data_IF_628488564775
#
_entry.id   IF_628488564775
#
_cell.length_a   1.000
_cell.length_b   1.000
_cell.length_c   1.000
_cell.angle_alpha   90.00
_cell.angle_beta   90.00
_cell.angle_gamma   90.00
#
_symmetry.space_group_name_H-M   'P 1'
#
loop_
_entity.id
_entity.type
_entity.pdbx_description
1 polymer ?
#
# COMPACT_ATOMS: atom_id res chain seq x y z
N UNK A 1 -8.09 7.00 -26.56
CA UNK A 1 -7.59 8.05 -24.77
C UNK A 1 -6.79 7.24 -23.84
N UNK A 2 -5.62 8.19 -23.70
CA UNK A 2 -4.21 7.63 -22.88
C UNK A 2 -4.22 6.58 -22.33
N UNK A 3 -5.86 7.07 -21.28
CA UNK A 3 -6.13 6.39 -19.83
C UNK A 3 -6.53 5.23 -20.24
N UNK A 4 -7.60 4.80 -21.20
CA UNK A 4 -7.98 3.56 -21.74
C UNK A 4 -6.85 2.99 -22.47
N UNK A 5 -5.99 3.15 -23.23
CA UNK A 5 -5.01 2.31 -23.64
C UNK A 5 -4.08 2.10 -22.66
N UNK A 6 -3.80 2.96 -21.74
CA UNK A 6 -3.04 2.34 -20.04
C UNK A 6 -4.02 1.00 -19.95
N UNK A 7 -5.12 0.59 -19.38
CA UNK A 7 -5.46 0.04 -19.20
C UNK A 7 -5.55 -1.25 -19.71
N UNK A 8 -6.16 -1.16 -20.89
CA UNK A 8 -5.87 -2.43 -22.43
C UNK A 8 -4.46 -2.71 -22.25
N UNK A 9 -3.02 -2.48 -22.40
CA UNK A 9 -1.91 -2.35 -22.07
C UNK A 9 -1.52 -3.29 -20.98
N UNK A 10 -2.18 -2.80 -19.44
CA UNK A 10 -1.87 -3.69 -18.64
C UNK A 10 -3.16 -4.39 -18.47
N UNK A 11 -3.89 -5.25 -18.55
CA UNK A 11 -5.13 -5.89 -18.57
C UNK A 11 -4.94 -6.90 -17.71
N UNK A 12 -4.03 -7.57 -18.09
CA UNK A 12 -3.76 -8.89 -17.29
C UNK A 12 -3.40 -8.65 -15.95
N UNK A 13 -2.50 -7.95 -15.42
CA UNK A 13 -1.65 -7.10 -14.27
C UNK A 13 -2.90 -6.79 -13.52
N UNK A 14 -3.80 -5.55 -13.98
CA UNK A 14 -4.85 -5.07 -12.88
C UNK A 14 -6.12 -5.85 -13.10
N UNK A 15 -5.99 -6.79 -13.60
CA UNK A 15 -7.29 -7.79 -13.11
C UNK A 15 -6.79 -9.15 -12.85
N UNK A 16 -5.94 -9.38 -12.20
CA UNK A 16 -4.98 -10.40 -11.50
C UNK A 16 -5.73 -10.45 -9.64
N UNK A 17 -6.01 -9.48 -9.45
CA UNK A 17 -6.75 -9.44 -8.44
C UNK A 17 -7.98 -9.89 -8.35
N UNK A 18 -8.83 -9.56 -9.31
CA UNK A 18 -10.03 -10.57 -9.31
C UNK A 18 -10.26 -11.58 -9.28
N UNK A 19 -9.05 -12.69 -9.16
CA UNK A 19 -9.27 -14.07 -9.28
C UNK A 19 -9.42 -14.23 -7.25
N UNK A 20 -8.88 -13.72 -7.03
CA UNK A 20 -9.39 -13.69 -5.34
C UNK A 20 -10.75 -13.42 -4.69
N UNK A 21 -11.30 -14.24 -3.65
CA UNK A 21 -12.59 -13.55 -2.67
C UNK A 21 -12.39 -12.66 -2.35
N UNK A 22 -13.95 -12.24 -2.61
CA UNK A 22 -14.06 -10.65 -2.33
C UNK A 22 -13.39 -9.82 -0.81
N UNK A 23 -12.82 -10.76 0.25
CA UNK A 23 -12.34 -10.44 1.36
C UNK A 23 -10.96 -9.54 0.80
N UNK A 24 -10.65 -10.79 -0.01
CA UNK A 24 -9.04 -10.38 -0.60
C UNK A 24 -8.87 -9.39 -1.32
N UNK A 25 -10.00 -9.35 -2.52
CA UNK A 25 -10.20 -8.26 -3.18
C UNK A 25 -9.84 -7.24 -2.62
N UNK A 26 -10.88 -6.47 -1.40
CA UNK A 26 -11.10 -5.35 -0.81
C UNK A 26 -9.69 -5.02 0.31
N UNK A 27 -8.82 -6.06 0.66
CA UNK A 27 -7.37 -6.08 0.67
C UNK A 27 -7.03 -5.22 -0.38
N UNK A 28 -7.02 -5.31 -1.57
CA UNK A 28 -6.15 -5.00 -2.42
C UNK A 28 -6.42 -3.56 -3.00
N UNK A 29 -7.89 -3.29 -3.18
CA UNK A 29 -7.97 -2.13 -3.87
C UNK A 29 -8.78 -1.23 -2.76
N UNK A 30 -8.47 -1.32 -1.55
CA UNK A 30 -8.60 -0.22 -0.61
C UNK A 30 -7.19 0.45 -0.59
N UNK A 31 -6.84 1.94 -1.40
CA UNK A 31 -6.27 2.33 -2.02
C UNK A 31 -5.74 3.41 -0.37
N UNK A 32 -6.26 3.53 0.35
CA UNK A 32 -6.78 4.49 1.69
C UNK A 32 -5.27 4.21 2.26
N UNK A 33 -4.54 3.08 2.71
CA UNK A 33 -3.59 2.87 3.19
C UNK A 33 -2.17 3.86 2.32
N UNK A 34 -2.44 3.36 1.41
CA UNK A 34 -0.61 3.55 0.84
C UNK A 34 -0.84 5.55 0.06
N UNK A 35 -2.69 6.13 0.29
CA UNK A 35 -2.59 7.50 0.18
C UNK A 35 -2.54 8.25 1.32
N UNK A 36 -2.85 7.72 2.65
CA UNK A 36 -2.67 7.94 3.71
C UNK A 36 -1.34 8.17 4.36
N UNK A 37 -0.78 7.88 3.91
CA UNK A 37 0.94 6.77 3.88
C UNK A 37 1.89 8.11 3.58
N UNK A 38 1.14 8.23 1.92
CA UNK A 38 1.65 8.83 0.99
C UNK A 38 1.95 10.40 1.33
N UNK A 39 0.20 10.80 1.44
CA UNK A 39 -0.22 12.71 1.96
C UNK A 39 0.69 12.55 3.17
N UNK A 40 0.58 11.44 3.94
CA UNK A 40 1.61 11.72 5.57
C UNK A 40 3.06 12.72 5.25
N UNK A 41 3.81 11.29 4.28
CA UNK A 41 5.13 11.34 3.80
C UNK A 41 4.83 12.66 2.99
N UNK A 42 4.43 12.86 2.37
CA UNK A 42 4.71 14.47 1.93
C UNK A 42 4.59 15.79 2.56
N UNK A 43 3.73 16.01 4.02
CA UNK A 43 3.87 16.63 4.78
C UNK A 43 5.29 16.58 5.60
N UNK A 44 5.85 15.74 5.43
CA UNK A 44 6.49 15.68 6.42
C UNK A 44 8.04 16.34 5.52
N UNK A 45 7.85 15.41 4.35
CA UNK A 45 9.13 16.32 3.71
C UNK A 45 8.92 17.61 3.00
N UNK A 46 7.60 17.92 3.48
CA UNK A 46 6.99 19.49 2.22
C UNK A 46 8.14 20.71 2.93
N UNK A 47 9.07 20.63 3.99
CA UNK A 47 9.50 21.93 4.47
C UNK A 47 11.14 21.18 4.00
N UNK A 48 11.40 20.43 3.65
CA UNK A 48 12.65 19.98 3.27
C UNK A 48 13.05 19.57 1.49
N UNK A 49 13.07 20.50 0.79
CA UNK A 49 13.25 20.68 -0.92
C UNK A 49 14.33 20.14 -1.12
N UNK A 50 15.70 20.27 -0.43
CA UNK A 50 17.15 20.22 -0.59
C UNK A 50 17.52 18.95 0.19
N UNK A 51 18.05 18.23 -0.21
CA UNK A 51 18.75 17.12 0.88
C UNK A 51 20.61 17.31 0.32
N UNK A 52 21.44 17.27 1.17
CA UNK A 52 22.55 17.52 0.88
C UNK A 52 23.59 16.31 0.23
N UNK A 53 22.83 15.15 0.57
CA UNK A 53 23.11 13.69 -0.26
C UNK A 53 21.93 12.35 0.10
N UNK A 54 21.86 11.57 -0.61
CA UNK A 54 21.38 10.70 -0.72
C UNK A 54 20.52 10.00 0.34
N UNK A 55 22.01 9.68 1.38
CA UNK A 55 21.55 9.42 2.86
C UNK A 55 21.06 10.42 3.81
N UNK A 56 21.12 11.93 3.90
CA UNK A 56 20.31 12.60 4.15
C UNK A 56 18.72 12.40 3.86
N UNK A 57 18.55 12.34 2.46
CA UNK A 57 17.22 12.21 2.26
C UNK A 57 16.98 11.19 2.69
N UNK A 58 17.41 9.59 2.63
CA UNK A 58 16.82 8.17 2.99
C UNK A 58 16.65 8.24 4.73
N UNK A 59 17.90 9.00 5.48
CA UNK A 59 17.26 9.45 7.03
C UNK A 59 16.37 9.78 7.02
N UNK A 60 15.95 11.03 6.49
CA UNK A 60 14.38 11.50 6.55
C UNK A 60 13.41 11.09 5.84
N UNK A 61 13.36 10.26 4.82
CA UNK A 61 11.93 9.15 4.85
C UNK A 61 11.87 8.11 6.10
N UNK A 62 12.99 7.58 6.34
CA UNK A 62 13.23 6.75 7.50
C UNK A 62 12.54 7.11 8.64
N UNK A 63 13.20 8.40 9.16
CA UNK A 63 12.37 9.26 10.30
C UNK A 63 10.95 9.64 10.05
N UNK A 64 10.33 9.84 8.94
CA UNK A 64 8.85 9.97 8.51
C UNK A 64 7.86 8.71 8.92
N UNK A 65 8.76 7.99 8.29
CA UNK A 65 7.83 6.61 8.47
C UNK A 65 7.60 5.72 9.58
N UNK A 66 8.97 6.12 10.07
CA UNK A 66 8.88 5.54 11.63
C UNK A 66 7.99 6.21 12.67
N UNK A 67 7.38 7.70 12.29
CA UNK A 67 6.67 8.57 13.11
C UNK A 67 5.38 8.15 12.67
N UNK A 68 5.26 7.59 11.26
CA UNK A 68 3.62 7.35 10.71
C UNK A 68 3.44 6.02 11.60
N UNK A 69 4.41 4.99 11.07
CA UNK A 69 3.54 3.87 11.84
C UNK A 69 3.52 3.70 13.36
N UNK A 70 3.98 4.15 14.08
CA UNK A 70 3.47 4.72 15.75
C UNK A 70 1.53 4.98 15.86
N UNK A 71 1.28 5.02 14.71
CA UNK A 71 -0.04 5.48 14.42
C UNK A 71 -0.95 4.65 14.18
N UNK A 72 -0.24 3.42 13.16
CA UNK A 72 -0.64 2.14 13.20
C UNK A 72 -0.76 1.09 13.66
N UNK A 73 -1.74 1.18 15.20
CA UNK A 73 -2.12 0.51 16.55
C UNK A 73 -3.24 -0.31 15.94
N UNK A 74 -4.30 0.15 14.91
CA UNK A 74 -5.36 -0.52 14.91
C UNK A 74 -5.33 -2.01 13.67
N UNK A 75 -6.03 -2.79 14.51
CA UNK A 75 -5.77 -4.04 13.32
C UNK A 75 -6.68 -3.98 12.29
N UNK A 76 -6.80 -4.45 10.93
CA UNK A 76 -7.70 -4.12 9.81
C UNK A 76 -9.21 -4.89 10.57
N UNK A 77 -10.30 -4.44 9.99
CA UNK A 77 -11.59 -4.80 10.33
C UNK A 77 -11.59 -5.93 9.94
N UNK A 78 -12.37 -7.08 10.21
CA UNK A 78 -12.68 -8.32 9.65
C UNK A 78 -10.97 -9.19 9.35
N UNK A 79 -9.75 -9.09 9.85
CA UNK A 79 -8.96 -9.28 10.06
C UNK A 79 -9.04 -11.20 9.57
N UNK A 80 -9.75 -12.17 10.56
CA UNK A 80 -9.88 -13.58 10.89
C UNK A 80 -10.60 -13.74 9.47
N UNK A 81 -11.24 -13.18 8.93
CA UNK A 81 -12.18 -13.76 7.75
C UNK A 81 -11.14 -13.67 6.38
N UNK A 82 -10.53 -12.40 6.39
CA UNK A 82 -9.62 -12.24 5.43
C UNK A 82 -8.23 -13.45 5.54
N UNK A 83 -7.96 -13.54 6.71
CA UNK A 83 -6.83 -14.72 7.08
C UNK A 83 -7.18 -16.41 6.65
N UNK A 84 -8.47 -16.40 7.12
CA UNK A 84 -9.03 -17.76 6.69
C UNK A 84 -9.07 -17.92 5.15
N UNK A 85 -9.21 -16.74 4.23
CA UNK A 85 -9.08 -16.58 3.23
C UNK A 85 -7.83 -16.93 2.49
N UNK A 86 -6.67 -16.30 2.82
CA UNK A 86 -5.65 -16.03 2.54
C UNK A 86 -5.08 -17.80 3.06
N UNK A 87 -4.98 -18.23 3.91
CA UNK A 87 -4.81 -19.84 4.57
C UNK A 87 -5.59 -20.77 3.06
N UNK A 88 -6.96 -20.64 2.75
CA UNK A 88 -7.11 -21.37 1.69
C UNK A 88 -6.62 -21.08 0.30
N UNK A 89 -6.33 -19.87 -0.05
CA UNK A 89 -5.87 -19.28 -1.07
C UNK A 89 -4.21 -20.00 -1.25
N UNK A 90 -3.25 -20.31 -0.46
CA UNK A 90 -1.89 -20.12 -0.66
C UNK A 90 -1.84 -21.37 0.53
N UNK A 91 -2.17 -22.52 0.72
CA UNK A 91 -1.89 -23.81 1.05
C UNK A 91 -0.48 -23.94 1.32
N UNK A 92 0.22 -24.31 2.74
CA UNK A 92 1.00 -24.58 3.11
C UNK A 92 2.47 -23.60 3.02
N UNK A 93 1.93 -21.84 3.03
CA UNK A 93 2.61 -21.02 2.82
C UNK A 93 2.90 -19.93 4.10
N UNK A 94 1.20 -20.27 4.98
CA UNK A 94 0.97 -19.69 5.88
C UNK A 94 0.93 -20.56 6.95
#
# INVERSE_FOLDING_TARGET
>A
LAAVQSWENNWDNLTAFLSYPKEIRKLIYTTNIIESFNASLRKYTRNKKVFPNDDAALKSIYLAAQSISKKWKKTRSKWGQIYNQLYICFPNRL
#
